data_IF_102243173412
#
_entry.id   IF_102243173412
#
_cell.length_a   1.000
_cell.length_b   1.000
_cell.length_c   1.000
_cell.angle_alpha   90.00
_cell.angle_beta   90.00
_cell.angle_gamma   90.00
#
_symmetry.space_group_name_H-M   'P 1'
#
loop_
_entity.id
_entity.type
_entity.pdbx_description
1 polymer ?
#
# COMPACT_ATOMS: atom_id res chain seq x y z
N UNK A 1 -6.85 -5.79 90.24
CA UNK A 1 -6.49 -4.89 89.17
C UNK A 1 -6.02 -5.55 88.25
N UNK A 2 -6.34 -5.77 87.66
CA UNK A 2 -5.03 -6.49 86.39
C UNK A 2 -5.60 -5.98 84.73
N UNK A 3 -4.57 -5.15 84.22
CA UNK A 3 -4.73 -4.10 83.42
C UNK A 3 -3.61 -5.64 82.13
N UNK A 4 -4.95 -5.81 81.23
CA UNK A 4 -4.77 -6.64 79.95
C UNK A 4 -3.84 -5.66 78.83
N UNK A 5 -2.89 -5.98 78.31
CA UNK A 5 -2.29 -5.46 77.54
C UNK A 5 -2.52 -5.96 75.77
N UNK A 6 -3.53 -5.32 74.87
CA UNK A 6 -3.84 -5.97 73.72
C UNK A 6 -2.60 -5.31 73.12
N UNK A 7 -1.64 -6.45 72.29
CA UNK A 7 -0.83 -6.45 71.32
C UNK A 7 -1.68 -6.23 70.28
N UNK A 8 -1.46 -4.62 69.11
CA UNK A 8 -1.57 -4.86 68.02
C UNK A 8 -0.50 -5.65 66.89
N UNK A 9 -1.00 -6.60 66.64
CA UNK A 9 -0.05 -6.87 65.39
C UNK A 9 -0.40 -6.09 63.89
N UNK A 10 0.25 -5.53 63.79
CA UNK A 10 0.23 -4.76 62.39
C UNK A 10 0.81 -5.96 61.05
N UNK A 11 0.14 -5.94 60.32
CA UNK A 11 0.13 -7.19 59.25
C UNK A 11 0.69 -6.09 58.56
N UNK A 12 1.80 -6.34 57.81
CA UNK A 12 2.13 -5.34 56.11
C UNK A 12 1.45 -6.42 55.23
N UNK A 13 1.09 -5.86 54.56
CA UNK A 13 0.41 -6.53 53.34
C UNK A 13 1.42 -6.00 52.15
N UNK A 14 2.31 -7.16 51.90
CA UNK A 14 3.16 -6.33 50.83
C UNK A 14 2.46 -6.39 49.10
N UNK A 15 2.20 -5.11 48.64
CA UNK A 15 1.91 -5.14 47.68
C UNK A 15 2.74 -5.78 46.11
N UNK A 16 1.98 -6.74 46.05
CA UNK A 16 2.69 -7.48 44.73
C UNK A 16 2.75 -6.49 43.55
N UNK A 17 3.08 -5.35 43.12
CA UNK A 17 2.88 -4.52 41.77
C UNK A 17 3.27 -5.90 41.01
N UNK A 18 2.40 -6.62 40.56
CA UNK A 18 2.15 -7.23 38.78
C UNK A 18 2.35 -6.56 38.12
N UNK A 19 3.27 -5.60 37.28
CA UNK A 19 3.59 -5.02 36.03
C UNK A 19 3.03 -5.85 35.41
N UNK A 20 1.60 -5.25 34.89
CA UNK A 20 0.88 -5.71 33.83
C UNK A 20 2.01 -5.19 32.26
N UNK A 21 2.45 -6.38 31.43
CA UNK A 21 3.24 -6.20 30.30
C UNK A 21 1.89 -6.09 29.39
N UNK A 22 1.78 -4.82 29.29
CA UNK A 22 0.81 -4.82 28.01
C UNK A 22 1.13 -4.97 27.10
N UNK A 23 0.62 -5.83 26.39
CA UNK A 23 1.16 -6.27 25.04
C UNK A 23 1.79 -5.00 24.04
N UNK A 24 2.75 -4.71 23.67
CA UNK A 24 3.37 -3.93 22.60
C UNK A 24 2.46 -3.86 21.19
N UNK A 25 1.64 -3.49 21.19
CA UNK A 25 0.70 -3.23 20.00
C UNK A 25 1.45 -3.32 18.62
N UNK A 26 2.00 -3.47 17.51
CA UNK A 26 2.65 -3.83 16.48
C UNK A 26 2.41 -1.96 15.97
N UNK A 27 2.94 -1.41 15.42
CA UNK A 27 2.81 0.07 14.99
C UNK A 27 1.64 -0.41 13.56
N UNK A 28 0.57 0.75 13.70
CA UNK A 28 -0.10 1.02 12.97
C UNK A 28 0.66 0.99 11.25
N UNK A 29 0.28 0.10 10.82
CA UNK A 29 1.04 0.56 9.35
C UNK A 29 0.53 1.98 8.55
N UNK A 30 1.64 2.67 8.19
CA UNK A 30 1.23 3.67 7.27
C UNK A 30 1.11 3.64 5.78
N UNK A 31 -0.08 4.27 5.56
CA UNK A 31 -0.49 4.30 3.84
C UNK A 31 -0.42 5.80 3.36
N UNK A 32 -0.28 5.97 2.65
CA UNK A 32 -0.57 7.75 1.78
C UNK A 32 -0.75 7.30 0.23
N UNK A 33 -2.04 7.73 -0.19
CA UNK A 33 -2.66 7.72 -1.46
C UNK A 33 -2.38 9.13 -2.29
N UNK A 34 -1.81 8.98 -3.80
CA UNK A 34 -2.22 9.92 -4.34
C UNK A 34 -2.76 9.42 -5.73
N UNK A 35 -3.88 10.23 -6.29
CA UNK A 35 -4.53 9.95 -8.00
C UNK A 35 -3.85 11.28 -8.83
N UNK A 36 -3.42 10.92 -9.79
CA UNK A 36 -2.99 12.41 -11.02
C UNK A 36 -3.95 12.19 -12.13
N UNK A 37 -4.84 12.91 -12.22
CA UNK A 37 -5.81 13.00 -13.43
C UNK A 37 -4.83 14.58 -14.51
N UNK A 38 -4.46 13.59 -15.57
CA UNK A 38 -3.78 14.41 -16.41
C UNK A 38 -4.41 15.62 -16.75
N UNK A 39 -4.08 16.96 -16.17
CA UNK A 39 -4.48 18.34 -17.10
C UNK A 39 -3.98 18.40 -18.16
N UNK A 40 -4.43 18.40 -19.48
CA UNK A 40 -4.12 18.90 -20.80
C UNK A 40 -2.58 18.65 -21.04
N UNK A 41 -1.86 18.03 -21.83
CA UNK A 41 -0.32 18.71 -21.98
C UNK A 41 -0.13 17.40 -23.18
N UNK A 42 -0.08 17.67 -24.52
CA UNK A 42 0.00 16.89 -25.30
C UNK A 42 1.20 16.58 -25.51
N UNK A 43 2.46 15.84 -25.24
CA UNK A 43 3.94 15.50 -24.96
C UNK A 43 3.76 14.58 -26.39
N UNK A 44 3.69 15.25 -27.47
CA UNK A 44 3.99 14.23 -29.08
C UNK A 44 5.62 13.47 -28.58
N UNK A 45 5.26 12.20 -28.06
CA UNK A 45 6.79 11.49 -27.86
C UNK A 45 6.64 10.66 -29.59
N UNK A 46 7.55 10.56 -30.11
CA UNK A 46 7.69 9.95 -31.44
C UNK A 46 7.59 8.50 -31.49
N UNK A 47 6.53 7.98 -31.88
CA UNK A 47 5.92 6.25 -31.61
C UNK A 47 7.51 5.78 -32.82
N UNK A 48 8.71 5.01 -31.71
CA UNK A 48 9.46 4.21 -32.42
C UNK A 48 9.06 2.70 -33.14
N UNK A 49 9.46 2.42 -34.39
CA UNK A 49 8.54 0.81 -34.17
C UNK A 49 8.76 -0.18 -33.92
N UNK A 50 7.48 -0.68 -33.67
CA UNK A 50 7.25 -2.05 -33.44
C UNK A 50 8.90 -2.87 -32.72
N UNK A 51 8.78 -3.10 -31.24
CA UNK A 51 9.54 -3.86 -30.62
C UNK A 51 7.93 -5.01 -30.01
N UNK A 52 8.23 -6.14 -30.71
CA UNK A 52 7.23 -7.52 -30.88
C UNK A 52 7.26 -7.18 -28.82
N UNK A 53 5.97 -7.50 -28.28
CA UNK A 53 5.87 -7.84 -26.62
C UNK A 53 6.73 -8.68 -26.39
N UNK A 54 7.47 -8.76 -25.40
CA UNK A 54 8.06 -9.70 -24.44
C UNK A 54 7.18 -10.41 -24.48
N UNK A 55 7.06 -11.89 -25.00
CA UNK A 55 5.98 -13.13 -24.03
C UNK A 55 6.19 -12.98 -22.77
N UNK A 56 5.10 -12.55 -21.79
CA UNK A 56 4.68 -12.56 -20.51
C UNK A 56 4.75 -14.00 -20.36
N UNK A 57 5.62 -14.28 -19.24
CA UNK A 57 5.37 -15.34 -18.58
C UNK A 57 4.28 -15.63 -17.71
N UNK A 58 3.28 -16.34 -17.77
CA UNK A 58 2.17 -16.44 -16.84
C UNK A 58 1.99 -16.07 -15.96
N UNK A 59 0.97 -15.23 -15.24
CA UNK A 59 1.20 -14.33 -13.82
C UNK A 59 1.71 -15.56 -12.85
N UNK A 60 2.45 -15.05 -11.82
CA UNK A 60 2.34 -15.57 -10.49
C UNK A 60 0.92 -16.19 -9.87
N UNK A 61 1.33 -16.99 -9.21
CA UNK A 61 -0.21 -17.27 -8.11
C UNK A 61 -0.32 -16.27 -7.51
N UNK A 62 0.69 -15.73 -6.96
CA UNK A 62 0.57 -14.36 -5.76
C UNK A 62 0.15 -13.59 -6.70
N UNK A 63 0.52 -13.03 -8.03
CA UNK A 63 -0.43 -12.16 -8.94
C UNK A 63 -1.77 -11.85 -9.04
N UNK A 64 -2.00 -13.51 -9.20
CA UNK A 64 -3.73 -13.68 -9.83
C UNK A 64 -4.52 -13.50 -8.58
N UNK A 65 -3.73 -14.09 -7.38
CA UNK A 65 -4.63 -13.72 -5.77
C UNK A 65 -5.01 -12.31 -5.60
N UNK A 66 -3.63 -11.65 -6.13
CA UNK A 66 -3.37 -10.30 -5.67
C UNK A 66 -4.58 -9.15 -6.58
N UNK A 67 -4.40 -9.63 -8.36
CA UNK A 67 -5.88 -9.42 -9.27
C UNK A 67 -6.90 -9.47 -8.88
N UNK A 68 -7.26 -10.44 -8.73
CA UNK A 68 -8.58 -10.96 -8.10
C UNK A 68 -8.96 -10.30 -6.93
N UNK A 69 -8.52 -10.04 -5.61
CA UNK A 69 -8.54 -9.61 -4.56
C UNK A 69 -9.17 -7.88 -5.11
N UNK A 70 -8.49 -7.47 -5.39
CA UNK A 70 -8.21 -6.14 -5.87
C UNK A 70 -9.95 -5.81 -7.02
N UNK A 71 -10.06 -6.81 -8.06
CA UNK A 71 -11.20 -7.09 -8.82
C UNK A 71 -12.57 -7.13 -7.94
N UNK A 72 -12.27 -8.19 -6.83
CA UNK A 72 -13.77 -8.31 -5.76
C UNK A 72 -13.85 -6.83 -4.84
N UNK A 73 -12.60 -6.29 -4.76
CA UNK A 73 -13.13 -4.81 -4.16
C UNK A 73 -14.05 -3.50 -5.39
N UNK A 74 -13.56 -3.89 -6.38
CA UNK A 74 -14.00 -2.90 -7.84
C UNK A 74 -15.86 -3.86 -7.92
N UNK A 75 -15.69 -4.75 -7.95
CA UNK A 75 -16.73 -5.13 -8.03
C UNK A 75 -17.74 -5.27 -6.94
N UNK A 76 -17.41 -5.26 -5.78
CA UNK A 76 -18.55 -4.70 -4.90
C UNK A 76 -18.80 -3.35 -4.51
N UNK A 77 -18.14 -2.57 -5.22
CA UNK A 77 -18.44 -1.16 -4.12
C UNK A 77 -17.77 -0.83 -2.85
N UNK A 78 -17.48 0.73 -2.85
CA UNK A 78 -17.69 1.15 -1.66
C UNK A 78 -17.54 2.59 -1.15
N UNK A 79 -17.82 2.07 0.07
CA UNK A 79 -17.73 3.86 1.03
C UNK A 79 -16.03 4.16 0.82
N UNK A 80 -15.67 5.10 0.94
CA UNK A 80 -14.29 5.87 0.59
C UNK A 80 -14.50 7.09 1.50
N UNK A 81 -14.37 6.99 3.10
CA UNK A 81 -14.42 8.17 3.51
C UNK A 81 -16.12 8.13 3.75
N UNK A 82 -16.26 9.70 3.30
CA UNK A 82 -17.86 9.60 3.04
C UNK A 82 -18.25 9.70 2.00
N UNK A 83 -17.39 9.30 0.91
CA UNK A 83 -17.61 9.18 -0.40
C UNK A 83 -18.20 7.70 -0.99
N UNK A 84 -19.45 7.75 -1.74
CA UNK A 84 -19.79 6.49 -2.07
C UNK A 84 -19.01 6.24 -3.49
N UNK A 85 -18.63 4.79 -3.70
CA UNK A 85 -18.38 4.66 -5.06
C UNK A 85 -19.18 3.34 -5.50
N UNK A 86 -19.65 3.36 -6.75
CA UNK A 86 -20.15 2.31 -7.21
C UNK A 86 -19.38 1.36 -7.29
N UNK A 87 -19.37 -0.16 -7.89
CA UNK A 87 -19.21 -1.12 -8.51
C UNK A 87 -18.00 -0.61 -9.37
N UNK A 88 -16.97 -0.53 -10.50
CA UNK A 88 -16.33 -0.36 -11.30
C UNK A 88 -15.79 -1.63 -12.13
N UNK A 89 -15.63 -1.37 -13.09
CA UNK A 89 -14.81 -2.52 -14.44
C UNK A 89 -13.77 -3.31 -13.57
N UNK A 90 -13.47 -4.48 -14.06
CA UNK A 90 -12.52 -4.92 -13.52
C UNK A 90 -10.70 -4.50 -14.19
N UNK A 91 -9.78 -4.07 -13.37
CA UNK A 91 -8.79 -4.19 -13.88
C UNK A 91 -7.82 -5.32 -14.00
N UNK A 92 -6.89 -5.15 -15.43
CA UNK A 92 -6.10 -6.14 -15.80
C UNK A 92 -4.71 -5.45 -15.04
N UNK A 93 -3.83 -6.99 -14.71
CA UNK A 93 -2.35 -6.97 -14.68
C UNK A 93 -1.61 -6.33 -15.44
N UNK A 94 -0.37 -5.43 -15.15
CA UNK A 94 0.33 -4.58 -16.41
C UNK A 94 1.19 -5.00 -15.77
N UNK A 95 2.86 -5.62 -16.32
CA UNK A 95 4.18 -6.09 -15.88
C UNK A 95 5.03 -4.93 -15.69
N UNK A 96 4.66 -3.53 -16.64
CA UNK A 96 5.21 -2.03 -16.70
C UNK A 96 4.82 -1.30 -15.53
N UNK A 97 3.64 -1.74 -14.96
CA UNK A 97 3.22 -0.65 -14.15
C UNK A 97 3.73 -1.46 -12.58
N UNK A 98 3.75 -2.91 -12.71
CA UNK A 98 4.60 -3.99 -11.93
C UNK A 98 5.94 -3.20 -11.16
N UNK A 99 6.44 -3.28 -12.75
CA UNK A 99 8.74 -3.02 -13.04
C UNK A 99 8.27 -1.52 -11.84
N UNK A 100 7.69 -0.57 -12.54
CA UNK A 100 7.55 0.88 -11.63
C UNK A 100 7.31 0.80 -10.32
N UNK A 101 6.46 -0.47 -10.08
CA UNK A 101 6.15 -0.15 -8.01
C UNK A 101 6.89 -0.97 -7.34
N UNK A 102 7.65 -2.19 -7.73
CA UNK A 102 8.66 -2.33 -7.58
C UNK A 102 10.31 -1.83 -7.52
N UNK A 103 10.23 -1.15 -8.65
CA UNK A 103 11.30 0.08 -8.14
C UNK A 103 11.07 1.06 -7.07
N UNK A 104 9.97 1.48 -6.72
CA UNK A 104 9.85 2.37 -6.05
C UNK A 104 9.51 1.62 -4.62
N UNK A 105 9.25 0.32 -4.26
CA UNK A 105 9.04 -0.19 -3.17
C UNK A 105 10.62 -0.57 -2.31
N UNK A 106 11.73 -0.98 -3.49
CA UNK A 106 13.09 -0.79 -3.05
C UNK A 106 13.56 0.03 -2.67
N UNK A 107 13.01 1.42 -3.51
CA UNK A 107 14.00 2.34 -3.44
C UNK A 107 13.27 2.69 -1.66
N UNK A 108 12.09 2.69 -1.42
CA UNK A 108 11.38 3.15 0.02
C UNK A 108 12.06 2.26 0.83
N UNK A 109 12.41 0.79 0.78
CA UNK A 109 12.42 0.11 1.59
C UNK A 109 14.43 -0.01 1.72
N UNK A 110 14.89 0.40 0.59
CA UNK A 110 16.45 0.92 0.70
C UNK A 110 16.75 2.15 1.95
N UNK A 111 15.78 2.94 1.80
CA UNK A 111 15.80 4.45 2.53
C UNK A 111 15.02 4.03 3.83
N UNK A 112 14.28 2.80 4.19
CA UNK A 112 13.38 2.88 5.06
C UNK A 112 12.16 3.75 5.10
N UNK A 113 12.03 4.38 4.79
CA UNK A 113 10.75 6.06 4.41
C UNK A 113 9.61 5.60 3.44
N UNK A 114 8.51 5.65 3.71
CA UNK A 114 7.29 5.94 3.04
C UNK A 114 7.57 7.22 2.76
N UNK A 115 7.26 7.02 1.08
CA UNK A 115 7.55 8.33 0.26
C UNK A 115 6.76 8.24 -0.86
N UNK A 116 5.71 9.26 -1.75
CA UNK A 116 5.58 8.93 -3.28
C UNK A 116 7.17 10.02 -3.83
N UNK A 117 7.19 10.01 -3.18
CA UNK A 117 8.90 11.10 -4.12
C UNK A 117 9.80 10.01 -4.12
N UNK A 118 10.30 9.67 -5.13
CA UNK A 118 11.72 8.36 -4.64
C UNK A 118 13.03 8.85 -4.57
N UNK A 119 13.71 8.38 -4.29
CA UNK A 119 15.02 9.05 -3.53
C UNK A 119 15.75 9.92 -4.88
N UNK A 120 15.55 9.78 -6.06
CA UNK A 120 16.30 10.65 -7.43
C UNK A 120 15.04 11.82 -7.51
N UNK A 121 14.45 12.26 -6.45
CA UNK A 121 13.51 13.28 -7.22
C UNK A 121 12.24 12.85 -7.62
N UNK A 122 12.14 11.49 -8.32
CA UNK A 122 11.40 11.11 -9.45
C UNK A 122 9.26 11.17 -8.60
N UNK A 123 8.87 11.23 -9.51
CA UNK A 123 7.53 11.34 -8.96
C UNK A 123 7.11 10.15 -9.93
N UNK A 124 5.64 9.92 -9.45
CA UNK A 124 5.05 8.28 -10.20
C UNK A 124 5.07 8.69 -11.62
N UNK A 125 4.68 9.27 -12.24
CA UNK A 125 4.59 9.74 -13.90
C UNK A 125 6.18 9.37 -14.40
N UNK A 126 7.53 9.56 -13.89
CA UNK A 126 8.48 9.47 -14.52
C UNK A 126 9.01 8.52 -13.93
N UNK A 127 8.78 7.64 -12.92
CA UNK A 127 8.72 5.96 -12.88
C UNK A 127 8.09 5.28 -13.55
N UNK A 128 7.00 5.77 -14.10
CA UNK A 128 6.44 4.84 -15.09
C UNK A 128 6.56 4.70 -16.46
N UNK A 129 6.55 6.34 -17.14
CA UNK A 129 6.90 6.88 -17.94
C UNK A 129 8.86 5.94 -18.40
N UNK A 130 9.41 5.57 -17.49
CA UNK A 130 10.79 5.04 -17.59
C UNK A 130 10.63 3.77 -17.99
N UNK A 131 9.54 2.68 -17.64
CA UNK A 131 9.52 1.49 -17.65
C UNK A 131 8.21 1.22 -19.61
N UNK A 132 8.48 2.34 -19.99
CA UNK A 132 7.89 2.63 -21.49
C UNK A 132 6.35 2.52 -21.57
N UNK A 133 5.66 2.44 -19.99
CA UNK A 133 3.84 2.49 -20.46
C UNK A 133 4.07 3.84 -20.50
N UNK A 134 3.09 4.41 -21.67
CA UNK A 134 2.54 5.56 -22.07
C UNK A 134 0.80 5.52 -21.46
N UNK A 135 0.22 6.57 -20.66
CA UNK A 135 -0.69 6.73 -20.17
C UNK A 135 -1.24 8.24 -20.30
N UNK A 136 -2.65 7.67 -19.84
CA UNK A 136 -3.91 8.68 -19.82
C UNK A 136 -4.23 8.68 -18.57
N UNK A 137 -4.31 8.26 -17.76
CA UNK A 137 -4.30 8.48 -16.05
C UNK A 137 -3.29 7.64 -15.50
N UNK A 138 -3.04 7.76 -14.40
CA UNK A 138 -2.06 7.57 -12.78
C UNK A 138 -2.90 7.52 -11.68
N UNK A 139 -2.39 6.22 -11.15
CA UNK A 139 -2.33 6.29 -9.58
C UNK A 139 -1.66 6.04 -8.39
N UNK A 140 -1.42 6.27 -7.53
CA UNK A 140 -0.34 5.56 -6.85
C UNK A 140 -1.07 5.05 -5.52
N UNK A 141 -0.90 4.21 -4.79
CA UNK A 141 -1.29 3.60 -3.30
C UNK A 141 0.40 3.34 -2.67
N UNK A 142 1.09 3.60 -1.71
CA UNK A 142 2.20 3.22 -0.91
C UNK A 142 1.59 2.62 0.55
N UNK A 143 1.97 2.01 0.93
CA UNK A 143 2.45 1.58 2.37
C UNK A 143 3.98 0.76 3.03
N UNK A 144 3.38 1.36 4.07
CA UNK A 144 4.60 0.06 5.22
C UNK A 144 4.05 -0.77 6.37
N UNK A 145 4.66 -2.00 6.32
CA UNK A 145 4.51 -2.54 7.83
C UNK A 145 3.30 -3.53 7.69
N UNK A 146 2.50 -3.34 6.24
CA UNK A 146 1.85 -4.99 6.12
C UNK A 146 2.93 -5.96 5.88
N UNK A 147 2.62 -7.44 6.27
CA UNK A 147 3.55 -8.53 6.26
C UNK A 147 3.04 -8.93 4.81
N UNK A 148 1.69 -8.82 4.53
CA UNK A 148 1.05 -9.53 3.49
C UNK A 148 0.74 -8.77 2.26
N UNK A 149 -0.01 -9.16 1.25
CA UNK A 149 -0.36 -7.84 -0.19
C UNK A 149 -2.18 -7.91 0.46
N UNK A 150 -2.47 -9.10 1.05
CA UNK A 150 -4.24 -9.17 1.56
C UNK A 150 -4.12 -7.86 2.60
N UNK A 151 -3.51 -7.92 3.73
CA UNK A 151 -3.18 -7.12 4.49
C UNK A 151 -2.96 -5.68 4.26
N UNK A 152 -2.38 -5.30 2.91
CA UNK A 152 -1.99 -4.21 2.56
C UNK A 152 -3.15 -3.47 1.73
N UNK A 153 -3.73 -4.19 0.91
CA UNK A 153 -5.17 -4.05 0.11
C UNK A 153 -6.22 -3.97 1.03
N UNK A 154 -6.64 -4.35 1.95
CA UNK A 154 -7.50 -4.29 3.06
C UNK A 154 -7.55 -3.01 3.90
N UNK A 155 -5.90 -2.84 4.35
CA UNK A 155 -5.33 -1.30 4.93
C UNK A 155 -5.38 -0.12 3.65
N UNK A 156 -5.38 -0.36 2.34
CA UNK A 156 -5.97 0.84 1.74
C UNK A 156 -7.25 1.17 1.66
N UNK A 157 -8.20 -0.03 1.31
CA UNK A 157 -9.56 0.19 1.28
C UNK A 157 -10.29 1.14 2.94
N UNK A 158 -9.07 1.04 3.95
CA UNK A 158 -9.71 2.08 4.85
C UNK A 158 -9.07 3.19 4.52
N UNK A 159 -8.49 3.37 4.18
CA UNK A 159 -8.24 4.73 3.75
C UNK A 159 -8.64 5.88 3.07
N UNK A 160 -9.28 6.64 2.92
CA UNK A 160 -10.11 7.45 1.93
C UNK A 160 -10.07 7.68 0.78
N UNK A 161 -8.12 8.17 0.88
CA UNK A 161 -7.45 8.87 -0.53
C UNK A 161 -7.34 7.04 -1.39
N UNK A 162 -6.57 6.05 -0.49
CA UNK A 162 -6.59 4.74 -1.25
C UNK A 162 -7.27 4.13 -2.12
N UNK A 163 -8.77 4.07 -1.01
CA UNK A 163 -10.01 3.63 -1.37
C UNK A 163 -10.62 3.68 -2.52
N UNK A 164 -10.38 5.40 -2.53
CA UNK A 164 -10.87 5.93 -3.96
C UNK A 164 -10.30 5.37 -4.99
N UNK A 165 -8.76 5.55 -4.39
CA UNK A 165 -8.03 4.96 -6.09
C UNK A 165 -8.17 3.91 -6.55
N UNK A 166 -8.41 2.44 -5.54
CA UNK A 166 -8.29 1.19 -5.73
C UNK A 166 -9.81 1.20 -6.22
N UNK A 167 -10.95 2.13 -6.09
CA UNK A 167 -12.53 2.60 -7.04
C UNK A 167 -12.33 3.17 -7.84
N UNK A 168 -11.26 4.15 -8.92
CA UNK A 168 -11.77 4.74 -9.37
C UNK A 168 -11.92 4.23 -10.73
N UNK A 169 -12.68 4.47 -11.75
CA UNK A 169 -13.09 4.39 -13.16
C UNK A 169 -12.26 4.79 -13.88
N UNK A 170 -11.27 5.38 -13.87
CA UNK A 170 -10.26 6.56 -14.65
C UNK A 170 -8.92 5.01 -14.87
N UNK A 171 -8.84 3.69 -14.33
CA UNK A 171 -8.07 2.89 -14.51
C UNK A 171 -8.58 1.99 -15.08
N UNK A 172 -7.71 1.09 -15.48
CA UNK A 172 -8.01 -0.37 -16.71
C UNK A 172 -6.79 -0.82 -16.09
N UNK A 173 -5.57 -0.46 -15.57
CA UNK A 173 -5.02 -1.31 -15.36
C UNK A 173 -3.70 -1.50 -14.12
N UNK A 174 -3.25 -2.48 -13.10
CA UNK A 174 -3.00 -2.38 -12.24
C UNK A 174 -1.41 -3.29 -11.90
N UNK A 175 -0.25 -2.65 -11.34
CA UNK A 175 0.97 -3.36 -11.14
C UNK A 175 1.00 -3.09 -9.81
N UNK A 176 1.52 -4.23 -8.77
CA UNK A 176 1.81 -4.18 -6.98
C UNK A 176 2.77 -5.25 -6.93
N UNK A 177 3.99 -4.03 -6.44
CA UNK A 177 4.64 -4.94 -5.67
C UNK A 177 4.90 -4.49 -4.54
N UNK A 178 5.69 -5.43 -3.66
CA UNK A 178 6.84 -5.18 -2.19
C UNK A 178 8.62 -5.54 -2.33
N UNK A 179 9.14 -4.84 -1.34
CA UNK A 179 10.13 -5.07 -1.08
C UNK A 179 10.45 -4.94 0.83
N UNK A 180 11.02 -5.77 1.27
CA UNK A 180 11.45 -5.88 2.54
C UNK A 180 13.08 -5.25 2.75
N UNK A 181 12.70 -4.83 4.04
CA UNK A 181 13.19 -3.77 4.47
C UNK A 181 13.97 -4.62 5.95
N UNK A 182 14.62 -5.57 5.81
CA UNK A 182 15.15 -6.83 7.69
C UNK A 182 15.94 -5.31 8.18
N UNK A 183 15.48 -5.95 9.71
CA UNK A 183 15.90 -4.53 10.83
C UNK A 183 15.53 -3.75 10.91
N UNK A 184 14.48 -3.08 9.85
CA UNK A 184 13.50 -1.38 9.93
C UNK A 184 11.85 -2.31 10.55
N UNK A 185 11.62 -0.92 11.59
CA UNK A 185 10.52 -1.19 12.40
C UNK A 185 9.23 -1.39 11.56
N UNK A 186 9.08 -1.84 10.15
CA UNK A 186 7.82 -1.45 9.31
C UNK A 186 8.38 -3.04 8.45
N UNK A 187 9.25 -3.25 8.14
CA UNK A 187 9.79 -4.68 7.80
C UNK A 187 9.25 -4.61 6.03
N UNK A 188 8.56 -4.15 5.43
CA UNK A 188 7.66 -4.32 4.43
C UNK A 188 7.16 -3.00 3.94
N UNK A 189 7.78 -2.35 2.43
CA UNK A 189 7.48 -1.48 1.85
C UNK A 189 6.63 -1.77 0.40
N UNK A 190 5.57 -1.49 0.28
CA UNK A 190 4.44 -2.05 -0.89
C UNK A 190 4.36 -0.70 -1.59
N UNK A 191 4.29 -0.31 -3.01
CA UNK A 191 3.51 -0.02 -4.07
C UNK A 191 2.52 -0.28 -5.03
N UNK A 192 1.71 0.49 -5.24
CA UNK A 192 0.62 -0.02 -5.95
C UNK A 192 0.21 0.69 -6.94
N UNK A 193 0.62 0.88 -8.69
CA UNK A 193 0.32 1.47 -9.54
C UNK A 193 -0.85 0.87 -10.48
N UNK A 194 -1.76 2.27 -10.47
CA UNK A 194 -2.97 2.23 -11.15
C UNK A 194 -2.73 2.92 -12.42
N UNK A 195 -3.32 2.40 -13.65
CA UNK A 195 -3.16 3.16 -14.73
C UNK A 195 -3.53 3.43 -15.87
N UNK A 196 -4.12 4.17 -16.51
CA UNK A 196 -5.11 3.45 -17.90
C UNK A 196 -3.90 3.75 -19.35
N UNK A 197 -3.96 3.09 -20.46
CA UNK A 197 -3.18 3.39 -21.30
C UNK A 197 -3.55 4.51 -22.37
N UNK A 198 -2.29 5.63 -22.56
CA UNK A 198 -2.77 6.29 -24.10
C UNK A 198 -3.39 5.33 -24.96
N UNK A 199 -4.56 6.20 -25.88
CA UNK A 199 -5.03 5.76 -26.54
C UNK A 199 -3.88 6.05 -28.33
#
# INVERSE_FOLDING_TARGET
MSQSLVRTTAALVGGLCLAACAPVQPARPNAVGIAVEPRGGLVLHERAPGTASPTSLPPSAETRDTLQRINSYRAAGATCGTQRFAPAAPVAWNARLEQAAQKHARDMAARRALSHTGSDGSNMSDRVAREAYAFSALGENVSAGYTSVSDALAGWMRSPGHCANMMSKSFREVGVAAASAPGDSFGWYRAMLLGSPAR
#
